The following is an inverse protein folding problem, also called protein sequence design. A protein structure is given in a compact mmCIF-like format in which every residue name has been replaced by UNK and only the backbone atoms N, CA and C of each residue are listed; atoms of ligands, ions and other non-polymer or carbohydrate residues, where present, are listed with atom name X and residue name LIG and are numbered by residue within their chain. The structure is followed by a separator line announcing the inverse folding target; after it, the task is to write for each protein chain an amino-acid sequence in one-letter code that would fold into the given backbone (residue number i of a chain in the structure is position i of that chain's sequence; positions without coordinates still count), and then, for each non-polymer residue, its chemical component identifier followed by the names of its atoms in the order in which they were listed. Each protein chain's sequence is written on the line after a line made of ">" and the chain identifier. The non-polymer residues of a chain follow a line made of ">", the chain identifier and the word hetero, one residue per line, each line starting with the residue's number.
data_IF_381482875250
#
_entry.id   IF_381482875250
#
_cell.length_a   1.000
_cell.length_b   1.000
_cell.length_c   1.000
_cell.angle_alpha   90.00
_cell.angle_beta   90.00
_cell.angle_gamma   90.00
#
_symmetry.space_group_name_H-M   'P 1'
#
loop_
_entity.id
_entity.type
_entity.pdbx_description
1 polymer ?
#
# COMPACT_ATOMS: atom_id res chain seq x y z
N UNK A 1 -31.68 -29.54 -20.02
CA UNK A 1 -30.77 -28.22 -19.14
C UNK A 1 -30.25 -29.07 -18.06
N UNK A 2 -28.30 -29.20 -18.30
CA UNK A 2 -27.59 -30.02 -17.24
C UNK A 2 -27.49 -29.04 -16.13
N UNK A 3 -27.69 -29.57 -15.50
CA UNK A 3 -27.42 -29.19 -13.88
C UNK A 3 -25.85 -29.02 -13.66
N UNK A 4 -25.21 -27.76 -13.20
CA UNK A 4 -24.29 -27.59 -13.07
C UNK A 4 -23.81 -28.14 -11.71
N UNK A 5 -23.01 -28.86 -11.11
CA UNK A 5 -22.85 -29.21 -9.77
C UNK A 5 -21.68 -28.82 -9.24
N UNK A 6 -22.33 -27.52 -8.38
CA UNK A 6 -20.94 -26.70 -7.70
C UNK A 6 -20.00 -27.35 -7.06
N UNK A 7 -19.94 -28.14 -6.35
CA UNK A 7 -19.35 -29.03 -5.64
C UNK A 7 -18.68 -30.19 -6.60
N UNK A 8 -18.41 -30.18 -7.32
CA UNK A 8 -17.04 -30.80 -8.28
C UNK A 8 -16.10 -30.75 -8.12
N UNK A 9 -14.99 -31.53 -7.47
CA UNK A 9 -13.47 -31.39 -7.36
C UNK A 9 -12.84 -30.78 -8.64
N UNK A 10 -12.72 -29.63 -8.39
CA UNK A 10 -11.59 -28.84 -9.19
C UNK A 10 -10.36 -29.95 -10.04
N UNK A 11 -10.57 -30.88 -10.34
CA UNK A 11 -9.99 -31.88 -11.55
C UNK A 11 -9.28 -31.41 -12.52
N UNK A 12 -9.13 -30.20 -13.06
CA UNK A 12 -8.32 -29.98 -13.90
C UNK A 12 -6.87 -28.85 -12.86
N UNK A 13 -6.05 -29.74 -13.34
CA UNK A 13 -4.54 -28.75 -12.82
C UNK A 13 -4.43 -27.35 -13.27
N UNK A 14 -4.40 -25.91 -12.55
CA UNK A 14 -4.38 -24.55 -13.16
C UNK A 14 -3.82 -24.92 -14.29
N UNK A 15 -4.29 -24.17 -15.72
CA UNK A 15 -3.66 -24.61 -16.57
C UNK A 15 -2.64 -23.59 -16.96
N UNK A 16 -1.04 -24.16 -18.02
CA UNK A 16 0.26 -23.28 -17.67
C UNK A 16 0.03 -21.86 -17.65
N UNK A 17 -1.17 -21.67 -18.39
CA UNK A 17 -1.44 -19.77 -19.03
C UNK A 17 -1.56 -19.74 -16.89
N UNK A 18 -2.74 -19.82 -16.83
CA UNK A 18 -2.99 -19.23 -15.48
C UNK A 18 -1.83 -19.24 -14.51
N UNK A 19 -1.11 -20.28 -14.64
CA UNK A 19 0.41 -20.39 -13.37
C UNK A 19 1.67 -19.25 -14.08
N UNK A 20 1.44 -18.75 -15.57
CA UNK A 20 2.20 -18.18 -16.00
C UNK A 20 2.04 -16.52 -15.71
N UNK A 21 0.45 -16.29 -15.84
CA UNK A 21 -0.09 -14.79 -15.85
C UNK A 21 0.23 -14.49 -13.93
N UNK A 22 -0.24 -15.93 -13.13
CA UNK A 22 0.38 -15.36 -11.66
C UNK A 22 1.76 -14.92 -10.72
N UNK A 23 2.41 -15.94 -11.92
CA UNK A 23 4.15 -16.28 -11.87
C UNK A 23 4.62 -14.36 -12.53
N UNK A 24 3.72 -13.78 -13.23
CA UNK A 24 4.08 -12.69 -13.74
C UNK A 24 3.61 -11.33 -12.51
N UNK A 25 2.35 -11.39 -12.33
CA UNK A 25 1.76 -10.52 -11.46
C UNK A 25 2.79 -10.58 -10.07
N UNK A 26 3.29 -11.75 -9.31
CA UNK A 26 4.19 -11.95 -8.53
C UNK A 26 5.20 -11.32 -8.48
N UNK A 27 5.67 -11.18 -9.75
CA UNK A 27 6.86 -10.53 -9.76
C UNK A 27 6.89 -9.35 -10.11
N UNK A 28 5.79 -8.74 -10.63
CA UNK A 28 5.63 -7.13 -10.51
C UNK A 28 5.06 -6.83 -8.71
N UNK A 29 4.85 -7.49 -8.12
CA UNK A 29 4.62 -7.21 -6.49
C UNK A 29 5.40 -7.40 -5.67
N UNK A 30 6.02 -8.22 -6.17
CA UNK A 30 7.54 -8.61 -5.35
C UNK A 30 8.77 -7.28 -5.92
N UNK A 31 8.54 -6.92 -6.73
CA UNK A 31 9.44 -5.24 -6.99
C UNK A 31 9.19 -4.54 -6.36
N UNK A 32 7.46 -3.94 -6.55
CA UNK A 32 7.44 -2.96 -5.58
C UNK A 32 7.27 -3.10 -4.02
N UNK A 33 7.23 -4.42 -3.46
CA UNK A 33 7.18 -4.65 -2.42
C UNK A 33 9.01 -4.76 -1.73
N UNK A 34 10.30 -4.69 -2.66
CA UNK A 34 11.29 -4.68 -2.60
C UNK A 34 11.58 -2.82 -2.36
N UNK A 35 11.01 -2.37 -3.12
CA UNK A 35 10.96 -0.64 -3.43
C UNK A 35 10.78 -0.36 -2.54
N UNK A 36 9.63 -0.39 -1.77
CA UNK A 36 8.98 -0.13 -0.50
C UNK A 36 10.08 -0.30 0.38
N UNK A 37 10.51 -1.21 0.99
CA UNK A 37 11.39 -1.42 1.88
C UNK A 37 12.98 -0.83 1.28
N UNK A 38 13.03 -0.66 0.21
CA UNK A 38 14.32 0.11 0.31
C UNK A 38 14.38 1.75 0.57
N UNK A 39 13.35 2.30 0.05
CA UNK A 39 12.88 3.26 0.81
C UNK A 39 12.60 3.82 1.57
N UNK A 40 11.91 2.69 2.79
CA UNK A 40 11.73 2.87 4.15
C UNK A 40 13.03 2.61 4.81
N UNK A 41 14.29 1.49 4.34
CA UNK A 41 15.63 1.41 5.04
C UNK A 41 16.43 3.18 4.95
N UNK A 42 16.07 3.43 3.47
CA UNK A 42 17.28 4.96 3.92
C UNK A 42 16.34 6.08 4.21
N UNK A 43 15.16 5.95 4.90
CA UNK A 43 14.45 6.66 5.67
C UNK A 43 15.45 7.13 7.00
N UNK A 44 15.23 5.44 7.68
CA UNK A 44 15.81 4.83 8.73
C UNK A 44 17.20 5.26 9.05
N UNK A 45 17.58 4.93 7.56
CA UNK A 45 19.48 5.33 7.87
C UNK A 45 19.83 6.78 7.94
N UNK A 46 19.10 7.45 7.21
CA UNK A 46 18.69 9.07 7.52
C UNK A 46 18.58 9.75 9.01
N UNK A 47 17.83 9.22 9.69
CA UNK A 47 17.61 9.40 11.00
C UNK A 47 18.63 8.96 12.05
N UNK A 48 18.48 8.10 11.72
CA UNK A 48 19.73 6.85 13.06
C UNK A 48 21.20 7.61 12.29
N UNK A 49 21.45 8.29 11.67
CA UNK A 49 22.86 8.68 10.99
C UNK A 49 22.64 10.37 11.44
N UNK A 50 23.30 10.46 12.57
CA UNK A 50 23.04 11.60 13.82
C UNK A 50 24.61 12.51 12.65
N UNK A 51 24.80 12.08 11.86
CA UNK A 51 25.22 13.26 10.74
C UNK A 51 24.28 14.69 9.55
N UNK A 52 23.32 13.93 9.62
CA UNK A 52 22.31 15.05 9.39
C UNK A 52 21.48 15.87 10.06
N UNK A 53 21.39 16.85 10.55
CA UNK A 53 20.59 18.13 10.69
C UNK A 53 19.55 17.35 11.48
N UNK A 54 18.56 17.42 12.24
CA UNK A 54 17.03 17.07 12.70
C UNK A 54 16.33 18.26 12.29
N UNK A 55 16.82 19.15 11.64
CA UNK A 55 15.77 20.35 10.71
C UNK A 55 15.58 20.27 9.60
N UNK A 56 16.53 19.43 9.05
CA UNK A 56 16.44 18.94 7.39
C UNK A 56 15.86 17.36 7.69
N UNK A 57 16.20 16.51 8.29
CA UNK A 57 16.05 15.24 8.65
C UNK A 57 14.28 15.18 8.90
N UNK A 58 13.99 16.35 9.55
CA UNK A 58 12.35 15.91 9.51
C UNK A 58 11.50 16.13 8.45
N UNK A 59 11.44 17.31 7.71
CA UNK A 59 10.53 17.26 6.53
C UNK A 59 11.51 16.48 5.44
N UNK A 60 12.33 16.21 5.68
CA UNK A 60 12.74 14.85 4.54
C UNK A 60 12.00 13.67 4.90
N UNK A 61 11.95 13.02 5.85
CA UNK A 61 11.33 11.82 6.39
C UNK A 61 10.04 12.18 5.90
N UNK A 62 9.21 13.22 6.57
CA UNK A 62 7.69 13.25 6.11
C UNK A 62 7.68 13.02 4.68
N UNK A 63 8.11 13.56 3.70
CA UNK A 63 8.61 13.63 2.52
C UNK A 63 8.05 12.33 1.58
N UNK A 64 9.42 11.63 2.25
CA UNK A 64 9.46 10.31 1.66
C UNK A 64 8.20 9.33 2.39
N UNK A 65 7.73 9.67 3.73
CA UNK A 65 6.02 8.98 3.94
C UNK A 65 5.07 9.47 3.13
N UNK A 66 5.38 10.89 2.88
CA UNK A 66 4.12 11.17 1.64
C UNK A 66 3.90 9.85 0.48
N UNK A 67 5.37 9.83 -0.11
CA UNK A 67 5.71 8.92 -1.33
C UNK A 67 5.29 7.65 -0.79
N UNK A 68 5.68 7.19 -0.14
CA UNK A 68 5.03 6.04 0.87
C UNK A 68 3.45 5.38 0.73
N UNK A 69 2.80 6.67 1.23
CA UNK A 69 1.22 6.25 1.63
C UNK A 69 0.94 6.55 -0.13
N UNK A 70 1.51 7.14 -1.13
CA UNK A 70 0.96 6.94 -2.00
C UNK A 70 0.95 5.97 -2.99
N UNK A 71 2.53 5.54 -2.88
CA UNK A 71 3.05 4.67 -3.50
C UNK A 71 2.36 2.98 -2.99
N UNK A 72 2.32 2.56 -1.70
CA UNK A 72 1.12 1.80 -0.53
C UNK A 72 -0.28 2.10 -1.13
N UNK A 73 -0.92 3.05 -1.64
CA UNK A 73 -2.14 3.13 -2.00
C UNK A 73 -2.50 2.51 -3.62
N UNK A 74 -1.06 2.83 -4.23
CA UNK A 74 -1.17 2.34 -6.06
C UNK A 74 -0.83 1.21 -6.16
N UNK A 75 -0.12 0.51 -5.08
CA UNK A 75 0.45 -1.01 -5.41
C UNK A 75 -0.04 -1.96 -4.58
N UNK A 76 -0.81 -1.36 -4.16
CA UNK A 76 -1.77 -2.45 -2.78
C UNK A 76 -2.84 -2.65 -3.86
N UNK A 77 -3.42 -1.82 -4.49
CA UNK A 77 -4.47 -1.81 -5.88
C UNK A 77 -4.17 -1.48 -6.95
N UNK A 78 -3.97 -2.64 -7.33
CA UNK A 78 -3.96 -2.96 -8.63
C UNK A 78 -5.17 -3.20 -9.40
N UNK A 79 -5.43 -1.77 -9.77
CA UNK A 79 -6.56 -1.10 -10.16
C UNK A 79 -6.84 -1.58 -11.70
N UNK A 80 -6.33 -2.74 -12.16
CA UNK A 80 -6.43 -3.25 -13.26
C UNK A 80 -7.83 -4.45 -13.39
N UNK A 81 -8.24 -4.88 -12.22
CA UNK A 81 -9.45 -5.72 -11.90
C UNK A 81 -10.61 -4.71 -12.51
N UNK A 82 -11.28 -4.30 -13.37
CA UNK A 82 -12.50 -4.00 -14.10
C UNK A 82 -13.49 -4.76 -12.79
N UNK A 83 -14.34 -3.15 -11.88
CA UNK A 83 -15.72 -3.77 -11.67
C UNK A 83 -15.80 -3.64 -10.39
N UNK A 84 -14.50 -3.74 -9.20
CA UNK A 84 -14.62 -3.48 -7.91
C UNK A 84 -15.30 -2.08 -7.20
N UNK A 85 -15.69 -1.60 -7.51
CA UNK A 85 -16.83 -0.39 -6.83
C UNK A 85 -16.25 -0.44 -5.18
N UNK A 86 -16.68 -1.38 -4.35
CA UNK A 86 -16.03 -1.61 -3.42
C UNK A 86 -14.26 -1.35 -2.78
N UNK A 87 -13.81 -1.80 -3.65
CA UNK A 87 -12.54 -1.03 -2.66
C UNK A 87 -11.85 -0.07 -3.60
N UNK A 88 -12.43 1.02 -4.18
CA UNK A 88 -12.38 2.23 -4.45
C UNK A 88 -13.07 3.21 -3.17
N UNK A 89 -14.39 2.70 -2.72
CA UNK A 89 -14.81 3.16 -1.61
C UNK A 89 -14.41 2.84 -0.37
N UNK A 90 -13.36 1.94 -0.38
CA UNK A 90 -12.60 1.20 1.09
C UNK A 90 -11.42 2.27 0.85
N UNK A 91 -10.78 2.96 -0.52
CA UNK A 91 -9.79 3.53 0.08
C UNK A 91 -10.21 5.10 0.08
N UNK A 92 -11.32 5.88 -0.30
CA UNK A 92 -11.52 7.05 0.06
C UNK A 92 -11.93 6.98 1.38
N UNK A 93 -12.78 6.32 1.82
CA UNK A 93 -13.12 5.78 3.63
C UNK A 93 -11.42 6.04 3.91
N UNK A 94 -10.66 5.05 3.66
CA UNK A 94 -9.57 4.76 4.33
C UNK A 94 -8.90 6.37 4.68
N UNK A 95 -8.50 6.99 3.12
CA UNK A 95 -7.93 8.37 3.07
C UNK A 95 -8.75 9.35 4.10
N UNK A 96 -9.89 9.05 4.08
CA UNK A 96 -10.84 10.42 4.90
C UNK A 96 -10.44 9.82 6.76
N UNK A 97 -10.75 8.38 6.67
CA UNK A 97 -10.06 8.23 7.99
C UNK A 97 -8.87 8.84 8.25
N UNK A 98 -7.90 8.17 7.98
CA UNK A 98 -6.46 8.78 7.76
C UNK A 98 -6.29 10.50 8.51
N UNK A 99 -7.27 11.08 7.15
CA UNK A 99 -7.06 12.76 6.98
C UNK A 99 -8.12 13.32 8.26
N UNK A 100 -8.80 12.15 8.61
CA UNK A 100 -9.44 13.28 9.80
C UNK A 100 -8.82 12.81 11.40
N UNK A 101 -8.17 11.79 11.24
CA UNK A 101 -7.21 11.12 12.55
C UNK A 101 -5.90 12.12 12.24
N UNK A 102 -5.68 12.64 11.30
CA UNK A 102 -4.08 13.61 11.43
C UNK A 102 -4.71 15.10 11.65
N UNK A 103 -6.00 15.33 11.75
CA UNK A 103 -6.67 16.53 11.98
C UNK A 103 -6.78 16.73 13.38
N UNK A 104 -7.91 15.92 13.67
CA UNK A 104 -8.12 15.29 15.45
C UNK A 104 -6.59 15.29 16.30
N UNK A 105 -5.50 14.41 16.21
CA UNK A 105 -4.23 14.64 16.28
C UNK A 105 -3.60 15.79 16.68
N UNK A 106 -3.23 16.70 15.15
CA UNK A 106 -2.61 17.87 15.34
C UNK A 106 -3.94 19.23 15.83
N UNK A 107 -5.61 18.68 16.17
CA UNK A 107 -5.88 19.66 16.92
C UNK A 107 -5.70 19.58 18.65
N UNK A 108 -5.66 18.16 18.99
CA UNK A 108 -5.41 17.70 20.55
C UNK A 108 -3.90 18.12 20.61
N UNK A 109 -2.96 17.80 19.97
CA UNK A 109 -1.70 18.07 20.50
C UNK A 109 -1.64 19.70 20.59
N UNK A 110 -2.29 20.66 19.55
CA UNK A 110 -2.05 22.08 19.07
C UNK A 110 -2.89 22.32 20.88
N UNK A 111 -4.08 21.92 21.25
CA UNK A 111 -4.80 21.99 22.54
C UNK A 111 -3.78 21.66 23.48
N UNK A 112 -3.16 21.00 23.44
CA UNK A 112 -2.20 20.71 24.29
C UNK A 112 -0.84 21.70 24.87
N UNK A 113 -0.54 22.35 23.59
CA UNK A 113 0.94 23.17 23.59
C UNK A 113 0.87 24.27 24.10
N UNK A 114 -0.46 24.81 24.38
CA UNK A 114 -0.62 25.98 24.58
C UNK A 114 -1.67 26.43 25.83
#
# INVERSE_FOLDING_TARGET
>A
MAHVDPSAPLEGKASKETERKLKRESRTQIVSFVFMVFITTTAFLTVASDVIPSGFAIPFILLLASVQVIMQLYYFMHMNAKGTGWVNALIWGGLFVAAMTVAALMLLIGITKY
#
